data_IF_112828615597
#
_entry.id   IF_112828615597
#
_cell.length_a   1.000
_cell.length_b   1.000
_cell.length_c   1.000
_cell.angle_alpha   90.00
_cell.angle_beta   90.00
_cell.angle_gamma   90.00
#
_symmetry.space_group_name_H-M   'P 1'
#
loop_
_entity.id
_entity.type
_entity.pdbx_description
1 polymer ?
#
# COMPACT_ATOMS: atom_id res chain seq x y z
N UNK A 1 3.38 -8.20 -5.04
CA UNK A 1 3.25 -7.98 -3.39
C UNK A 1 1.95 -9.09 -2.96
N UNK A 2 1.56 -9.60 -3.53
CA UNK A 2 0.64 -10.63 -3.08
C UNK A 2 1.89 -11.84 -2.76
N UNK A 3 2.89 -12.23 -3.00
CA UNK A 3 3.71 -13.63 -3.02
C UNK A 3 4.23 -13.38 -1.90
N UNK A 4 4.62 -12.33 -1.44
CA UNK A 4 5.36 -11.59 -0.63
C UNK A 4 4.11 -11.13 0.91
N UNK A 5 3.29 -11.02 0.69
CA UNK A 5 2.49 -11.32 1.86
C UNK A 5 1.73 -12.31 2.47
N UNK A 6 1.49 -13.25 1.37
CA UNK A 6 1.79 -15.13 1.69
C UNK A 6 2.93 -15.09 2.78
N UNK A 7 4.06 -15.04 1.81
CA UNK A 7 5.02 -15.60 2.29
C UNK A 7 5.86 -14.89 3.73
N UNK A 8 5.34 -13.75 4.15
CA UNK A 8 5.41 -12.87 5.77
C UNK A 8 4.24 -12.98 6.30
N UNK A 9 3.46 -13.30 6.01
CA UNK A 9 1.78 -13.46 7.03
C UNK A 9 1.77 -13.65 8.32
N UNK A 10 2.99 -14.16 8.82
CA UNK A 10 3.36 -14.42 10.52
C UNK A 10 4.31 -13.34 11.01
N UNK A 11 5.13 -12.58 9.59
CA UNK A 11 5.89 -11.63 10.18
C UNK A 11 5.62 -10.07 10.23
N UNK A 12 4.68 -10.19 9.30
CA UNK A 12 4.45 -8.23 9.44
C UNK A 12 2.89 -8.63 8.44
N UNK A 13 1.75 -7.43 8.83
CA UNK A 13 0.88 -6.91 8.38
C UNK A 13 1.12 -6.15 7.52
N UNK A 14 0.01 -6.42 6.01
CA UNK A 14 0.30 -5.76 4.91
C UNK A 14 -0.74 -5.04 4.33
N UNK A 15 -0.83 -3.60 4.00
CA UNK A 15 -1.50 -2.66 3.12
C UNK A 15 -0.88 -1.98 2.14
N UNK A 16 -2.08 -2.32 1.33
CA UNK A 16 -2.24 -1.15 0.03
C UNK A 16 -2.86 0.19 0.59
N UNK A 17 -2.36 1.49 0.10
CA UNK A 17 -3.32 2.48 0.34
C UNK A 17 -3.18 2.70 -0.84
N UNK A 18 -4.51 3.21 -1.23
CA UNK A 18 -5.43 4.10 -2.54
C UNK A 18 -5.39 5.70 -2.26
N UNK A 19 -4.90 6.07 -2.86
CA UNK A 19 -4.50 7.80 -3.31
C UNK A 19 -4.99 8.10 -4.36
N UNK A 20 -4.94 9.30 -4.29
CA UNK A 20 -5.36 9.78 -5.57
C UNK A 20 -5.10 9.29 -6.77
N UNK A 21 -5.97 9.40 -8.08
CA UNK A 21 -5.90 8.72 -8.58
C UNK A 21 -5.25 9.24 -10.12
N UNK A 22 -3.95 8.56 -10.41
CA UNK A 22 -2.79 9.20 -11.57
C UNK A 22 -3.63 9.24 -12.63
N UNK A 23 -4.37 8.31 -13.04
CA UNK A 23 -4.75 8.26 -14.55
C UNK A 23 -6.02 7.92 -14.63
N UNK A 24 -7.21 9.04 -13.89
CA UNK A 24 -8.68 9.14 -14.22
C UNK A 24 -9.24 9.40 -15.41
N UNK A 25 -10.14 8.75 -16.07
CA UNK A 25 -10.72 8.71 -17.10
C UNK A 25 -11.68 7.48 -17.22
N UNK A 26 -12.31 7.74 -19.01
CA UNK A 26 -13.02 6.84 -19.43
C UNK A 26 -13.89 6.07 -18.30
N UNK A 27 -14.08 5.10 -17.86
CA UNK A 27 -15.31 4.36 -17.07
C UNK A 27 -15.10 4.89 -15.37
N UNK A 28 -13.80 5.36 -15.31
CA UNK A 28 -13.45 5.87 -14.26
C UNK A 28 -12.78 7.05 -14.07
N UNK A 29 -14.35 8.55 -13.96
CA UNK A 29 -13.13 9.71 -14.23
C UNK A 29 -13.00 9.68 -12.70
N UNK A 30 -11.94 11.45 -12.38
CA UNK A 30 -11.91 11.56 -10.99
C UNK A 30 -12.78 11.73 -10.36
N UNK A 31 -13.19 10.90 -9.19
CA UNK A 31 -13.85 10.54 -8.15
C UNK A 31 -13.99 12.07 -7.48
N UNK A 32 -15.20 12.65 -7.37
CA UNK A 32 -15.82 13.88 -6.88
C UNK A 32 -16.21 13.78 -4.85
N UNK A 33 -15.98 12.50 -4.58
CA UNK A 33 -16.28 11.89 -3.43
C UNK A 33 -15.21 10.99 -2.89
N UNK A 34 -15.80 10.77 -1.31
CA UNK A 34 -15.29 9.46 -0.94
C UNK A 34 -15.51 8.16 -1.14
N UNK A 35 -17.18 8.15 -1.27
CA UNK A 35 -17.65 7.17 -1.50
C UNK A 35 -17.64 6.43 -2.94
N UNK A 36 -17.50 7.52 -3.87
CA UNK A 36 -16.61 7.01 -5.24
C UNK A 36 -15.69 6.42 -5.11
N UNK A 37 -14.55 7.01 -4.72
CA UNK A 37 -13.38 6.69 -4.85
C UNK A 37 -13.17 5.18 -3.89
N UNK A 38 -13.90 4.95 -2.22
CA UNK A 38 -14.02 3.66 -2.03
C UNK A 38 -14.54 2.77 -2.70
N UNK A 39 -15.67 3.11 -4.00
CA UNK A 39 -16.07 2.27 -4.61
C UNK A 39 -14.83 1.59 -5.63
N UNK A 40 -14.32 2.54 -6.29
CA UNK A 40 -12.85 2.23 -7.52
C UNK A 40 -12.23 1.24 -6.58
N UNK A 41 -11.57 1.67 -5.63
CA UNK A 41 -10.59 0.54 -4.87
C UNK A 41 -11.22 -0.78 -4.79
N UNK A 42 -12.64 -1.08 -4.20
CA UNK A 42 -13.14 -2.24 -4.04
C UNK A 42 -13.80 -2.93 -5.40
N UNK A 43 -13.76 -1.95 -6.56
CA UNK A 43 -13.76 -2.90 -7.98
C UNK A 43 -12.44 -3.17 -8.33
N UNK A 44 -11.55 -2.85 -7.97
CA UNK A 44 -10.56 -3.07 -8.22
C UNK A 44 -9.75 -4.40 -7.69
N UNK A 45 -10.34 -4.18 -6.55
CA UNK A 45 -9.36 -5.58 -5.33
C UNK A 45 -10.74 -6.77 -5.92
N UNK A 46 -11.56 -6.76 -6.07
CA UNK A 46 -12.65 -7.65 -6.68
C UNK A 46 -12.09 -8.44 -8.23
N UNK A 47 -11.77 -7.32 -9.39
CA UNK A 47 -11.20 -7.35 -10.18
C UNK A 47 -10.06 -8.48 -10.09
N UNK A 48 -9.01 -8.27 -9.75
CA UNK A 48 -7.75 -8.67 -8.98
C UNK A 48 -7.79 -9.77 -8.01
N UNK A 49 -8.91 -10.14 -7.65
CA UNK A 49 -8.64 -11.03 -6.32
C UNK A 49 -8.17 -10.89 -5.42
N UNK A 50 -7.52 -9.59 -4.99
CA UNK A 50 -6.40 -8.92 -4.11
C UNK A 50 -6.63 -9.27 -2.60
N UNK A 51 -5.43 -10.18 -2.16
CA UNK A 51 -5.92 -10.55 -0.75
C UNK A 51 -5.37 -8.90 0.32
N UNK A 52 -4.99 -8.79 -0.38
CA UNK A 52 -3.63 -7.47 0.89
C UNK A 52 -5.36 -6.38 0.85
N UNK A 53 -4.92 -5.90 2.38
CA UNK A 53 -6.36 -5.26 2.34
C UNK A 53 -6.03 -3.29 2.03
N UNK A 54 -7.29 -2.91 1.73
CA UNK A 54 -6.90 -1.59 1.23
C UNK A 54 -7.14 -0.50 1.83
N UNK A 55 -6.23 0.33 1.92
CA UNK A 55 -6.69 1.36 2.60
C UNK A 55 -7.10 3.02 2.10
N UNK A 56 -8.09 3.31 1.65
CA UNK A 56 -8.77 4.28 0.87
C UNK A 56 -8.26 5.98 1.91
N UNK A 57 -7.41 6.46 1.44
CA UNK A 57 -7.11 8.09 1.60
C UNK A 57 -8.37 8.85 1.73
N UNK A 58 -8.43 10.20 1.95
CA UNK A 58 -9.26 11.18 2.15
C UNK A 58 -9.32 11.83 0.78
N UNK A 59 -10.28 12.76 0.30
CA UNK A 59 -10.27 13.49 -0.28
C UNK A 59 -9.09 14.70 -0.32
N UNK A 60 -8.75 14.83 0.43
CA UNK A 60 -7.76 15.96 0.37
C UNK A 60 -6.16 15.26 0.51
N UNK A 61 -5.96 13.76 0.35
CA UNK A 61 -4.57 13.24 0.25
C UNK A 61 -3.67 13.38 1.55
N UNK A 62 -4.07 13.31 2.88
CA UNK A 62 -3.97 13.75 3.92
C UNK A 62 -2.56 12.43 4.24
N UNK A 63 -3.03 11.04 3.69
CA UNK A 63 -2.33 10.30 3.82
C UNK A 63 -0.59 10.10 2.76
N UNK A 64 -1.28 10.57 1.46
CA UNK A 64 -0.32 10.60 0.36
C UNK A 64 0.46 11.63 1.04
N UNK A 65 0.31 12.81 1.27
CA UNK A 65 0.97 14.15 1.59
C UNK A 65 2.16 13.43 2.59
N UNK A 66 1.46 12.98 3.68
CA UNK A 66 2.44 12.66 4.71
C UNK A 66 3.79 11.39 4.03
N UNK A 67 2.79 10.41 3.10
CA UNK A 67 3.96 9.69 2.39
C UNK A 67 4.63 10.17 1.17
N UNK A 68 4.83 11.45 0.99
CA UNK A 68 5.61 12.18 -0.18
C UNK A 68 4.97 12.11 -1.33
N UNK A 69 3.67 12.15 -1.45
CA UNK A 69 2.99 12.30 -2.97
C UNK A 69 3.73 11.03 -4.17
N UNK A 70 4.54 10.34 -3.78
CA UNK A 70 4.90 9.13 -4.74
C UNK A 70 3.80 8.16 -5.19
N UNK A 71 3.68 7.84 -6.10
CA UNK A 71 2.73 7.17 -6.69
C UNK A 71 2.85 5.39 -6.13
N UNK A 72 4.44 4.83 -6.49
CA UNK A 72 4.49 3.90 -5.73
C UNK A 72 5.43 3.50 -4.46
N UNK A 73 5.69 4.67 -3.98
CA UNK A 73 6.32 4.30 -2.72
C UNK A 73 6.17 3.54 -1.63
N UNK A 74 7.02 2.79 -0.96
CA UNK A 74 6.94 1.96 0.28
C UNK A 74 7.51 2.32 1.42
N UNK A 75 6.69 1.59 2.62
CA UNK A 75 7.30 2.14 3.87
C UNK A 75 6.77 0.69 4.74
N UNK A 76 7.94 0.46 5.01
CA UNK A 76 8.13 -0.86 6.39
C UNK A 76 8.03 -0.31 7.54
N UNK A 77 7.49 -0.48 8.84
CA UNK A 77 7.33 0.19 9.92
C UNK A 77 7.77 -1.10 10.69
N UNK A 78 8.46 -1.11 11.84
CA UNK A 78 9.02 -2.33 12.81
C UNK A 78 7.92 -2.45 14.04
N UNK A 79 8.17 -3.13 14.59
CA UNK A 79 6.75 -3.61 15.86
C UNK A 79 6.82 -2.05 17.21
N UNK A 80 7.56 -1.22 16.77
CA UNK A 80 7.33 -0.14 17.60
C UNK A 80 7.07 1.43 16.68
N UNK A 81 6.41 1.00 15.75
CA UNK A 81 6.36 1.95 14.50
C UNK A 81 7.09 2.97 14.26
N UNK A 82 8.15 2.46 13.84
CA UNK A 82 9.21 3.38 13.14
C UNK A 82 9.30 2.58 11.66
N UNK A 83 9.98 3.90 11.20
CA UNK A 83 10.38 3.76 9.65
C UNK A 83 11.84 2.77 10.15
N UNK A 84 11.42 1.52 9.52
CA UNK A 84 13.08 0.60 9.47
C UNK A 84 13.62 0.51 7.38
N UNK A 85 12.38 0.87 6.64
CA UNK A 85 13.06 1.17 5.22
C UNK A 85 11.76 2.13 4.49
N UNK A 86 12.29 2.38 3.70
CA UNK A 86 11.30 3.38 3.19
C UNK A 86 12.03 3.32 1.64
N UNK A 87 11.30 3.45 0.48
CA UNK A 87 11.63 4.28 -0.85
C UNK A 87 10.65 4.46 -1.99
N UNK A 88 11.30 5.48 -2.95
CA UNK A 88 10.05 5.83 -3.49
C UNK A 88 9.24 4.84 -4.56
N UNK A 89 10.34 3.44 -5.11
CA UNK A 89 9.95 2.77 -5.98
C UNK A 89 9.67 1.22 -5.15
N UNK A 90 8.10 0.50 -5.06
CA UNK A 90 8.17 -0.86 -4.84
C UNK A 90 9.44 -1.73 -5.01
N UNK A 91 10.02 -2.42 -4.94
CA UNK A 91 10.71 -3.07 -5.00
C UNK A 91 10.99 -4.59 -4.48
N UNK A 92 9.94 -5.50 -5.04
CA UNK A 92 9.47 -6.71 -4.07
C UNK A 92 11.08 -7.27 -3.80
N UNK A 93 11.99 -7.28 -4.23
CA UNK A 93 13.49 -7.95 -3.74
C UNK A 93 14.08 -7.06 -2.90
N UNK A 94 14.12 -5.90 -2.67
CA UNK A 94 14.40 -5.35 -1.22
C UNK A 94 13.13 -5.20 -0.19
N UNK A 95 12.29 -5.15 -0.46
CA UNK A 95 11.19 -5.79 0.46
C UNK A 95 11.33 -6.81 1.29
N UNK A 96 11.51 -8.00 0.49
CA UNK A 96 11.95 -9.09 0.68
C UNK A 96 12.97 -9.20 2.06
N UNK A 97 14.14 -8.37 1.13
CA UNK A 97 15.26 -8.43 1.95
C UNK A 97 15.34 -7.99 3.67
N UNK A 98 14.58 -7.34 3.59
CA UNK A 98 14.26 -6.13 4.79
C UNK A 98 13.30 -6.62 5.60
N UNK A 99 12.11 -7.38 5.42
CA UNK A 99 11.49 -7.88 5.74
C UNK A 99 11.97 -9.56 6.55
N UNK A 100 12.92 -10.16 5.79
CA UNK A 100 14.16 -11.19 6.29
C UNK A 100 14.51 -10.48 7.38
N UNK A 101 15.32 -9.42 7.50
CA UNK A 101 16.24 -8.92 8.45
C UNK A 101 15.35 -8.51 9.37
N UNK A 102 14.70 -8.53 9.39
CA UNK A 102 13.36 -7.71 10.80
C UNK A 102 13.02 -9.13 11.34
N UNK A 103 12.87 -9.81 10.73
CA UNK A 103 12.14 -11.62 11.09
C UNK A 103 13.46 -12.16 11.95
N UNK A 104 14.54 -11.62 11.54
CA UNK A 104 15.96 -12.37 11.97
C UNK A 104 16.12 -11.63 13.59
N UNK A 105 15.60 -10.58 13.30
CA UNK A 105 15.82 -9.26 14.75
C UNK A 105 15.03 -10.06 15.72
N UNK A 106 13.98 -10.15 15.62
CA UNK A 106 12.62 -10.69 16.50
C UNK A 106 13.07 -12.38 17.21
N UNK A 107 14.18 -12.76 16.88
CA UNK A 107 14.33 -14.13 17.30
C UNK A 107 15.31 -13.98 18.53
#
# INVERSE_FOLDING_TARGET
>A
MEQLAQDFAETASFFTVWVREAHAGGDYPQPEDIATRQRYARSCVEAHDAKIPVIVDDMDGSLHQHLGYFPNSVYVLDGRGRVAYRSIWSSHREIRRVLQSLRESDK
#
